data_IF_447093011219
#
_entry.id   IF_447093011219
#
_cell.length_a   1.000
_cell.length_b   1.000
_cell.length_c   1.000
_cell.angle_alpha   90.00
_cell.angle_beta   90.00
_cell.angle_gamma   90.00
#
_symmetry.space_group_name_H-M   'P 1'
#
loop_
_entity.id
_entity.type
_entity.pdbx_description
1 polymer ?
#
# COMPACT_ATOMS: atom_id res chain seq x y z
N UNK A 1 7.90 7.40 -18.27
CA UNK A 1 7.91 7.00 -16.86
C UNK A 1 7.22 5.97 -16.65
N UNK A 2 7.62 4.65 -15.94
CA UNK A 2 6.56 4.06 -15.59
C UNK A 2 5.90 4.39 -14.51
N UNK A 3 4.66 3.42 -14.61
CA UNK A 3 3.44 3.59 -13.76
C UNK A 3 3.62 3.46 -12.26
N UNK A 4 3.15 3.59 -11.33
CA UNK A 4 2.92 3.57 -10.47
C UNK A 4 1.65 2.23 -9.75
N UNK A 5 1.78 1.04 -9.69
CA UNK A 5 0.65 0.27 -9.85
C UNK A 5 0.45 -0.33 -8.04
N UNK A 6 -0.39 -0.66 -8.33
CA UNK A 6 -0.99 -1.25 -6.98
C UNK A 6 -1.97 -2.92 -7.36
N UNK A 7 -1.87 -3.68 -6.39
CA UNK A 7 -2.70 -5.07 -6.47
C UNK A 7 -2.66 -6.03 -4.93
N UNK A 8 -3.69 -6.33 -5.06
CA UNK A 8 -4.20 -6.78 -3.91
C UNK A 8 -2.92 -8.58 -4.23
N UNK A 9 -1.63 -8.97 -2.95
CA UNK A 9 -0.60 -9.46 -3.33
C UNK A 9 -0.80 -10.85 -2.74
N UNK A 10 -2.22 -11.17 -2.29
CA UNK A 10 -2.87 -11.93 -1.42
C UNK A 10 -3.71 -13.26 -2.13
N UNK A 11 -4.23 -14.07 -1.85
CA UNK A 11 -5.44 -14.87 -2.13
C UNK A 11 -6.51 -14.10 -1.96
N UNK A 12 -7.55 -14.09 -3.42
CA UNK A 12 -8.73 -13.67 -2.94
C UNK A 12 -9.71 -14.11 -2.22
N UNK A 13 -9.54 -15.08 -1.03
CA UNK A 13 -10.07 -15.97 -0.36
C UNK A 13 -10.11 -15.11 1.12
N UNK A 14 -10.63 -14.69 2.29
CA UNK A 14 -11.17 -14.44 2.99
C UNK A 14 -9.75 -15.06 4.56
N UNK A 15 -8.74 -14.40 4.81
CA UNK A 15 -7.97 -14.85 5.39
C UNK A 15 -7.13 -13.69 6.74
N UNK A 16 -6.33 -14.10 7.90
CA UNK A 16 -6.34 -13.07 8.63
C UNK A 16 -5.81 -12.03 8.50
N UNK A 17 -4.94 -12.02 7.28
CA UNK A 17 -3.69 -10.66 6.75
C UNK A 17 -4.06 -10.83 5.25
N UNK A 18 -4.35 -9.64 5.23
CA UNK A 18 -3.67 -9.40 3.00
C UNK A 18 -3.62 -8.24 2.79
N UNK A 19 -2.85 -8.26 2.11
CA UNK A 19 -1.37 -7.32 1.43
C UNK A 19 -2.14 -6.69 -0.06
N UNK A 20 -1.86 -5.49 0.69
CA UNK A 20 -2.12 -4.62 -1.05
C UNK A 20 -0.38 -4.02 -1.00
N UNK A 21 -0.03 -4.38 -2.38
CA UNK A 21 1.47 -3.92 -2.63
C UNK A 21 1.05 -2.80 -3.67
N UNK A 22 2.02 -1.82 -3.36
CA UNK A 22 2.45 -0.70 -4.57
C UNK A 22 3.69 -0.67 -5.28
N UNK A 23 4.01 -0.66 -6.19
CA UNK A 23 5.15 -0.37 -7.02
C UNK A 23 5.56 0.69 -7.81
N UNK A 24 6.06 1.17 -7.90
CA UNK A 24 6.98 2.41 -8.92
C UNK A 24 7.42 3.91 -8.53
N UNK A 25 7.69 4.08 -8.75
CA UNK A 25 8.36 5.58 -8.91
C UNK A 25 7.41 6.82 -7.40
N UNK A 26 6.14 6.19 -7.96
CA UNK A 26 5.61 7.58 -6.57
C UNK A 26 4.93 6.77 -5.98
N UNK A 27 5.30 5.30 -5.41
CA UNK A 27 5.28 4.35 -4.32
C UNK A 27 4.76 5.21 -3.14
N UNK A 28 6.08 5.98 -2.57
CA UNK A 28 5.54 6.56 -1.53
C UNK A 28 4.27 7.91 -1.39
N UNK A 29 4.13 8.56 -2.72
CA UNK A 29 3.23 9.60 -2.66
C UNK A 29 1.93 9.11 -2.40
N UNK A 30 1.93 7.85 -2.85
CA UNK A 30 0.72 6.99 -3.24
C UNK A 30 0.18 6.40 -1.75
N UNK A 31 1.26 5.77 -1.06
CA UNK A 31 1.17 5.21 0.79
C UNK A 31 1.19 6.89 1.39
N UNK A 32 1.63 8.05 1.32
CA UNK A 32 1.33 8.97 1.98
C UNK A 32 -0.19 9.32 2.01
N UNK A 33 -0.91 9.37 0.79
CA UNK A 33 -2.02 9.57 0.53
C UNK A 33 -2.79 8.87 1.55
N UNK A 34 -3.05 7.43 1.48
CA UNK A 34 -3.43 6.38 2.22
C UNK A 34 -3.35 6.43 3.28
N UNK A 35 -1.96 6.30 4.24
CA UNK A 35 -1.66 5.53 5.17
C UNK A 35 -1.39 6.86 6.14
N UNK A 36 -1.64 6.68 7.65
CA UNK A 36 -0.76 7.66 8.76
C UNK A 36 -0.45 7.08 9.71
N UNK A 37 0.99 7.00 9.93
CA UNK A 37 1.72 6.75 10.83
C UNK A 37 1.44 6.83 12.42
N UNK A 38 1.12 5.74 12.90
CA UNK A 38 0.46 6.46 14.51
C UNK A 38 0.90 7.13 15.52
N UNK A 39 2.73 7.34 14.50
CA UNK A 39 3.76 8.39 15.65
C UNK A 39 3.66 9.59 14.83
N UNK A 40 2.31 9.66 13.91
CA UNK A 40 2.39 10.91 13.02
C UNK A 40 3.14 11.55 12.68
N UNK A 41 4.41 10.64 11.93
CA UNK A 41 4.94 11.60 10.44
C UNK A 41 4.35 10.79 9.53
N UNK A 42 4.63 11.25 8.39
CA UNK A 42 4.63 11.52 7.31
C UNK A 42 4.66 10.00 6.82
N UNK A 43 3.87 9.21 5.94
CA UNK A 43 4.55 8.02 5.07
C UNK A 43 5.44 7.59 4.27
N UNK A 44 5.63 8.93 3.75
CA UNK A 44 6.83 9.43 2.51
C UNK A 44 8.07 9.29 3.15
N UNK A 45 8.17 9.37 4.52
CA UNK A 45 9.07 9.71 5.01
C UNK A 45 9.54 8.50 5.96
N UNK A 46 8.64 7.29 5.92
CA UNK A 46 8.99 6.26 6.60
C UNK A 46 10.54 5.37 6.06
N UNK A 47 11.72 4.95 7.31
CA UNK A 47 12.65 4.48 7.02
C UNK A 47 12.26 3.33 6.22
N UNK A 48 13.02 2.38 5.42
CA UNK A 48 12.75 1.19 4.60
C UNK A 48 12.74 0.19 5.59
N UNK A 49 11.91 -0.77 4.88
CA UNK A 49 12.20 -2.59 5.47
C UNK A 49 11.97 -2.38 7.27
N UNK A 50 10.84 -1.62 7.22
CA UNK A 50 10.21 -1.68 8.77
C UNK A 50 8.90 -1.40 8.90
N UNK A 51 8.33 -2.49 9.63
CA UNK A 51 6.70 -2.24 9.86
C UNK A 51 6.44 -1.09 10.82
N UNK A 52 5.54 -0.42 10.22
CA UNK A 52 5.41 0.61 11.13
C UNK A 52 3.89 0.91 11.43
N UNK A 53 3.15 0.71 12.11
CA UNK A 53 1.51 0.78 12.77
C UNK A 53 0.63 1.80 12.06
N UNK A 54 -0.27 1.98 11.72
CA UNK A 54 -0.83 3.01 11.16
C UNK A 54 -2.21 3.30 11.01
N UNK A 55 -3.05 4.07 10.59
CA UNK A 55 -4.38 3.99 9.79
C UNK A 55 -4.06 3.81 8.24
N UNK A 56 -5.24 3.18 7.47
CA UNK A 56 -5.37 3.42 6.62
C UNK A 56 -6.76 4.15 5.92
N UNK A 57 -6.80 5.46 5.05
CA UNK A 57 -7.85 5.92 5.09
C UNK A 57 -8.37 6.24 3.23
N UNK A 58 -8.97 6.49 2.88
CA UNK A 58 -9.47 6.73 1.47
C UNK A 58 -8.93 8.22 1.32
N UNK A 59 -9.13 8.78 -0.07
CA UNK A 59 -8.54 10.04 -0.79
C UNK A 59 -9.82 11.26 -0.08
N UNK A 60 -11.06 10.66 0.58
CA UNK A 60 -11.47 11.35 1.47
C UNK A 60 -11.20 11.06 3.11
N UNK A 61 -10.33 10.97 3.55
CA UNK A 61 -10.56 10.74 4.83
C UNK A 61 -11.00 9.54 5.28
N UNK A 62 -11.92 9.06 4.84
CA UNK A 62 -12.42 7.85 5.28
C UNK A 62 -11.66 6.64 6.21
N UNK A 63 -11.37 6.32 7.67
CA UNK A 63 -11.02 5.38 7.38
C UNK A 63 -11.37 3.78 6.80
N UNK A 64 -10.59 3.30 6.25
CA UNK A 64 -10.37 2.01 5.69
C UNK A 64 -10.48 0.25 7.07
N UNK A 65 -9.17 0.83 7.28
CA UNK A 65 -8.38 -0.60 8.03
C UNK A 65 -7.55 0.19 8.88
N UNK A 66 -6.96 -0.23 9.94
CA UNK A 66 -5.87 -0.43 10.71
C UNK A 66 -4.88 -1.31 10.55
N UNK A 67 -3.71 -0.98 9.69
CA UNK A 67 -2.80 -2.26 9.22
C UNK A 67 -1.37 -1.71 9.47
N UNK A 68 -0.33 -2.34 9.01
CA UNK A 68 1.17 -2.30 9.21
C UNK A 68 1.63 -2.03 8.24
N UNK A 69 2.39 -1.07 7.47
CA UNK A 69 3.23 -0.46 6.39
C UNK A 69 4.38 -0.80 6.47
N UNK A 70 5.11 -1.12 5.36
CA UNK A 70 6.09 -1.38 5.04
C UNK A 70 7.05 -0.46 3.75
N UNK A 71 7.82 0.18 3.61
CA UNK A 71 8.52 0.59 2.47
C UNK A 71 9.94 -0.56 2.19
N UNK A 72 9.97 -0.74 0.75
CA UNK A 72 11.19 -1.09 0.49
C UNK A 72 11.77 0.11 -0.94
N UNK A 73 12.90 -0.15 -0.43
CA UNK A 73 13.61 1.26 -1.19
C UNK A 73 14.30 0.50 -2.65
N UNK A 74 14.31 1.50 -4.00
CA UNK A 74 14.86 0.53 -5.15
C UNK A 74 15.88 -0.16 -5.51
N UNK A 75 16.35 -1.28 -5.47
CA UNK A 75 17.48 -1.93 -5.70
C UNK A 75 17.41 -3.11 -4.31
N UNK A 76 16.53 -2.66 -3.47
CA UNK A 76 16.16 -3.68 -2.53
C UNK A 76 15.09 -4.53 -1.83
N UNK A 77 13.69 -3.93 -3.00
CA UNK A 77 12.58 -4.37 -3.48
C UNK A 77 12.13 -5.73 -4.20
N UNK A 78 11.30 -6.24 -3.75
CA UNK A 78 11.07 -7.48 -4.45
C UNK A 78 10.87 -7.32 -6.15
N UNK A 79 10.28 -6.30 -6.14
CA UNK A 79 10.39 -5.94 -7.47
C UNK A 79 11.37 -5.60 -8.86
N UNK A 80 12.20 -5.17 -7.69
CA UNK A 80 13.58 -4.10 -8.43
C UNK A 80 13.27 -2.55 -7.95
N UNK A 81 12.38 -2.31 -7.83
CA UNK A 81 11.79 -0.71 -7.86
C UNK A 81 11.01 -0.39 -6.78
N UNK A 82 11.50 1.14 -6.37
CA UNK A 82 10.84 1.27 -5.05
C UNK A 82 9.24 0.70 -4.74
N UNK A 83 8.38 0.29 -4.08
CA UNK A 83 7.70 -0.36 -3.51
C UNK A 83 7.27 -0.43 -1.92
N UNK A 84 5.61 -0.86 -1.66
CA UNK A 84 5.64 -0.43 -0.14
C UNK A 84 4.35 -1.76 -0.33
N UNK A 85 4.39 -2.08 1.03
CA UNK A 85 3.05 -2.91 1.35
C UNK A 85 2.33 -2.55 2.30
N UNK A 86 0.86 -2.80 2.41
CA UNK A 86 0.45 -2.60 3.38
C UNK A 86 -0.64 -3.63 3.94
N UNK A 87 -0.11 -4.30 4.92
CA UNK A 87 -0.58 -5.74 5.52
C UNK A 87 -2.21 -4.98 6.52
N UNK A 88 -2.98 -5.72 5.92
CA UNK A 88 -4.76 -5.34 5.91
C UNK A 88 -5.02 -6.41 7.12
N UNK A 89 -6.57 -6.68 7.09
CA UNK A 89 -7.13 -7.62 7.93
C UNK A 89 -7.48 -8.23 6.18
N UNK A 90 -7.66 -9.55 6.33
CA UNK A 90 -7.49 -10.34 5.13
C UNK A 90 -8.98 -9.81 4.40
N UNK A 91 -10.03 -9.21 4.75
CA UNK A 91 -11.56 -9.59 4.04
C UNK A 91 -11.45 -8.72 2.69
N UNK A 92 -12.03 -9.98 1.92
CA UNK A 92 -11.77 -9.14 0.31
C UNK A 92 -12.38 -7.59 0.11
N UNK A 93 -13.41 -6.90 0.93
CA UNK A 93 -14.01 -6.15 0.85
C UNK A 93 -13.00 -5.05 1.59
N UNK A 94 -12.60 -5.14 2.56
CA UNK A 94 -11.50 -4.08 2.99
C UNK A 94 -10.78 -4.01 1.75
N UNK A 95 -9.50 -5.31 1.03
CA UNK A 95 -8.60 -5.24 0.84
C UNK A 95 -9.74 -4.41 -0.55
N UNK A 96 -10.27 -5.03 -1.60
CA UNK A 96 -10.88 -4.03 -2.72
C UNK A 96 -11.16 -2.22 -2.32
N UNK A 97 -11.19 -2.19 -1.23
CA UNK A 97 -11.76 -0.69 -1.03
C UNK A 97 -10.30 -0.03 -0.63
N UNK A 98 -9.65 -0.40 -0.44
CA UNK A 98 -8.04 0.07 -0.08
C UNK A 98 -7.25 0.17 -1.50
N UNK A 99 -7.55 -1.08 -2.27
CA UNK A 99 -7.19 -0.76 -4.01
C UNK A 99 -7.54 0.58 -4.90
N UNK A 100 -9.21 0.53 -4.31
CA UNK A 100 -9.79 1.68 -5.28
C UNK A 100 -8.99 2.53 -4.22
N UNK A 101 -8.92 3.14 -3.20
CA UNK A 101 -8.15 4.39 -2.90
C UNK A 101 -6.70 4.15 -3.45
N UNK A 102 -6.16 3.07 -3.51
CA UNK A 102 -4.85 3.63 -4.04
C UNK A 102 -4.91 3.97 -5.56
N UNK A 103 -5.71 3.48 -6.51
CA UNK A 103 -6.41 4.25 -7.95
C UNK A 103 -6.73 5.31 -7.45
N UNK A 104 -7.58 5.65 -6.52
CA UNK A 104 -7.78 7.19 -6.78
C UNK A 104 -6.74 8.57 -6.10
N UNK A 105 -5.74 7.86 -5.93
CA UNK A 105 -4.35 8.75 -4.93
C UNK A 105 -3.59 8.37 -5.75
N UNK A 106 -3.59 8.06 -7.48
CA UNK A 106 -2.75 7.89 -8.51
C UNK A 106 -2.48 6.20 -8.99
N UNK A 107 -2.56 5.59 -8.52
CA UNK A 107 -1.79 4.01 -8.70
C UNK A 107 -2.90 3.42 -9.73
N UNK A 108 -2.43 2.49 -10.82
CA UNK A 108 -2.83 1.94 -11.78
C UNK A 108 -2.94 0.74 -11.34
N UNK A 109 -4.16 -0.70 -11.82
CA UNK A 109 -4.31 -1.77 -11.44
C UNK A 109 -3.21 -2.39 -12.25
N UNK A 110 -2.42 -2.75 -11.39
CA UNK A 110 -1.48 -3.98 -12.08
C UNK A 110 -1.83 -5.37 -13.30
N UNK A 111 -1.28 -5.25 -14.12
CA UNK A 111 -1.47 -6.01 -15.16
C UNK A 111 -0.76 -7.49 -14.34
N UNK A 112 -1.48 -8.66 -15.30
CA UNK A 112 -0.75 -9.77 -14.88
C UNK A 112 0.90 -10.12 -15.18
N UNK A 113 1.50 -10.57 -14.15
CA UNK A 113 2.56 -10.26 -14.08
C UNK A 113 3.58 -9.25 -14.00
N UNK A 114 3.24 -8.34 -13.51
CA UNK A 114 4.04 -7.29 -12.99
C UNK A 114 4.11 -7.22 -11.36
#
# INVERSE_FOLDING_TARGET
MPDTIAAIATASAAAAVGIVRLSGAETRCVLAALFTPVDGRSAAELPPRRMTYGTVRDVEGRTLDHALAVVFSAGHSYTGEESAELHCHGSPVVLQEVLRAAFAAGARQARAGE
#
